data_IF_775530208149
#
_entry.id   IF_775530208149
#
_cell.length_a   1.000
_cell.length_b   1.000
_cell.length_c   1.000
_cell.angle_alpha   90.00
_cell.angle_beta   90.00
_cell.angle_gamma   90.00
#
_symmetry.space_group_name_H-M   'P 1'
#
loop_
_entity.id
_entity.type
_entity.pdbx_description
1 polymer ?
#
# COMPACT_ATOMS: atom_id res chain seq x y z
N UNK A 1 -24.10 -30.89 1.14
CA UNK A 1 -25.55 -31.72 1.42
C UNK A 1 -26.41 -30.90 2.22
N UNK A 2 -25.86 -29.92 3.03
CA UNK A 2 -26.50 -28.92 3.97
C UNK A 2 -27.20 -27.63 2.81
N UNK A 3 -26.45 -27.34 1.86
CA UNK A 3 -26.58 -25.65 0.88
C UNK A 3 -27.71 -26.32 -0.11
N UNK A 4 -28.27 -27.58 -0.05
CA UNK A 4 -28.94 -28.75 -0.78
C UNK A 4 -30.45 -28.49 -0.33
N UNK A 5 -30.32 -28.40 1.23
CA UNK A 5 -31.30 -28.77 2.39
C UNK A 5 -31.97 -27.42 2.54
N UNK A 6 -31.30 -26.07 2.29
CA UNK A 6 -31.95 -25.04 2.82
C UNK A 6 -32.24 -24.69 1.51
N UNK A 7 -31.87 -24.99 -0.05
CA UNK A 7 -32.55 -24.29 -0.85
C UNK A 7 -33.86 -24.54 -1.18
N UNK A 8 -34.21 -25.13 -0.64
CA UNK A 8 -36.01 -25.37 -0.89
C UNK A 8 -36.81 -25.05 1.13
N UNK A 9 -36.30 -24.07 1.34
CA UNK A 9 -37.20 -23.13 2.29
C UNK A 9 -38.16 -22.72 2.09
N UNK A 10 -38.12 -21.87 0.80
CA UNK A 10 -38.97 -21.15 0.03
C UNK A 10 -40.14 -22.13 0.21
N UNK A 11 -40.14 -22.97 -0.03
CA UNK A 11 -41.43 -24.38 -0.01
C UNK A 11 -41.77 -24.78 0.98
N UNK A 12 -41.30 -24.39 2.13
CA UNK A 12 -41.81 -24.70 3.23
C UNK A 12 -41.80 -23.40 4.17
N UNK A 13 -41.35 -22.44 4.30
CA UNK A 13 -41.75 -21.36 4.50
C UNK A 13 -41.75 -19.95 3.41
N UNK A 14 -42.68 -19.49 2.65
CA UNK A 14 -42.98 -18.50 2.14
C UNK A 14 -42.36 -17.29 2.48
N UNK A 15 -42.58 -16.63 3.53
CA UNK A 15 -41.92 -15.66 4.54
C UNK A 15 -40.23 -15.56 4.84
N UNK A 16 -39.50 -17.05 4.50
CA UNK A 16 -38.24 -16.76 4.52
C UNK A 16 -37.50 -16.52 3.12
N UNK A 17 -36.89 -15.00 2.77
CA UNK A 17 -35.64 -15.23 1.59
C UNK A 17 -34.44 -15.51 2.42
N UNK A 18 -33.96 -16.71 1.35
CA UNK A 18 -32.58 -16.93 1.34
C UNK A 18 -32.03 -16.37 -0.04
N UNK A 19 -30.38 -16.16 0.15
CA UNK A 19 -29.77 -15.92 -1.34
C UNK A 19 -28.56 -17.08 -1.00
N UNK A 20 -28.09 -17.97 -1.93
CA UNK A 20 -26.60 -18.67 -1.96
C UNK A 20 -25.90 -17.98 -2.24
N UNK A 21 -24.54 -17.76 -2.01
CA UNK A 21 -23.13 -17.56 -2.30
C UNK A 21 -22.33 -18.18 -2.57
N UNK A 22 -21.07 -17.82 -3.90
CA UNK A 22 -20.79 -19.37 -4.22
C UNK A 22 -18.91 -18.18 -4.27
N UNK A 23 -18.04 -19.52 -4.31
CA UNK A 23 -16.92 -18.86 -4.40
C UNK A 23 -16.51 -19.61 -5.70
N UNK A 24 -17.26 -20.33 -6.96
CA UNK A 24 -16.78 -20.67 -7.62
C UNK A 24 -17.64 -19.96 -8.69
N UNK A 25 -17.23 -19.20 -9.73
CA UNK A 25 -17.34 -18.42 -10.41
C UNK A 25 -18.01 -18.89 -11.97
N UNK A 26 -17.64 -20.47 -11.72
CA UNK A 26 -18.66 -21.16 -12.55
C UNK A 26 -20.05 -21.42 -12.66
N UNK A 27 -20.74 -21.51 -10.93
CA UNK A 27 -21.94 -20.88 -10.62
C UNK A 27 -22.81 -20.35 -10.85
N UNK A 28 -23.63 -20.82 -11.55
CA UNK A 28 -24.84 -19.77 -12.31
C UNK A 28 -25.98 -20.10 -11.33
N UNK A 29 -26.25 -20.45 -10.54
CA UNK A 29 -27.12 -20.58 -9.95
C UNK A 29 -27.02 -20.03 -8.40
N UNK A 30 -25.74 -19.25 -8.29
CA UNK A 30 -25.76 -18.25 -7.08
C UNK A 30 -24.84 -17.39 -7.34
N UNK A 31 -24.83 -16.25 -6.09
CA UNK A 31 -24.51 -14.85 -6.35
C UNK A 31 -22.70 -14.92 -6.36
N UNK A 32 -22.14 -14.70 -6.79
CA UNK A 32 -20.57 -14.70 -6.24
C UNK A 32 -20.53 -14.04 -4.96
N UNK A 33 -19.79 -14.32 -4.07
CA UNK A 33 -18.84 -13.98 -2.90
C UNK A 33 -17.87 -12.96 -2.94
N UNK A 34 -18.26 -11.54 -3.28
CA UNK A 34 -17.62 -10.57 -3.26
C UNK A 34 -17.16 -9.90 -2.17
N UNK A 35 -16.10 -9.88 -1.39
CA UNK A 35 -15.63 -9.15 -0.21
C UNK A 35 -14.95 -8.25 -0.54
N UNK A 36 -15.40 -6.84 -0.22
CA UNK A 36 -14.82 -5.56 -0.10
C UNK A 36 -13.27 -5.21 0.60
N UNK A 37 -11.96 -5.16 0.03
CA UNK A 37 -10.57 -5.29 1.12
C UNK A 37 -11.12 -4.02 1.64
N UNK A 38 -11.38 -3.39 1.84
CA UNK A 38 -11.97 -2.17 2.98
C UNK A 38 -12.50 -2.18 3.75
N UNK A 39 -12.88 -3.38 3.92
CA UNK A 39 -13.88 -4.24 5.18
C UNK A 39 -12.89 -4.84 5.86
N UNK A 40 -11.86 -5.17 5.80
CA UNK A 40 -11.06 -6.30 6.09
C UNK A 40 -9.85 -5.72 7.27
N UNK A 41 -9.50 -5.82 8.16
CA UNK A 41 -9.05 -5.36 9.23
C UNK A 41 -8.05 -5.89 9.22
N UNK A 42 -6.82 -5.70 10.12
CA UNK A 42 -5.50 -6.49 10.49
C UNK A 42 -5.25 -7.99 10.58
N UNK A 43 -6.41 -8.09 11.48
CA UNK A 43 -6.98 -9.51 11.94
C UNK A 43 -7.06 -10.44 10.73
N UNK A 44 -7.83 -9.86 9.75
CA UNK A 44 -8.51 -10.23 8.68
C UNK A 44 -7.18 -10.95 7.45
N UNK A 45 -6.75 -9.71 7.54
CA UNK A 45 -5.61 -9.58 6.75
C UNK A 45 -4.59 -10.81 7.03
N UNK A 46 -4.23 -10.31 8.77
CA UNK A 46 -3.23 -11.43 9.13
C UNK A 46 -3.75 -13.23 8.82
N UNK A 47 -4.94 -13.48 9.43
CA UNK A 47 -5.40 -14.81 8.98
C UNK A 47 -4.94 -14.89 7.06
N UNK A 48 -5.54 -13.99 6.42
CA UNK A 48 -6.01 -14.27 4.57
C UNK A 48 -4.29 -14.31 4.12
N UNK A 49 -3.75 -13.41 5.04
CA UNK A 49 -1.86 -13.88 4.43
C UNK A 49 -0.94 -15.06 5.23
N UNK A 50 -1.30 -15.75 6.50
CA UNK A 50 -1.10 -16.24 7.39
C UNK A 50 -0.19 -16.11 7.98
N UNK A 51 -0.30 -15.08 8.19
CA UNK A 51 0.98 -14.46 9.20
C UNK A 51 1.11 -15.21 10.89
N UNK A 52 2.55 -15.73 10.84
CA UNK A 52 2.92 -16.87 11.84
C UNK A 52 3.91 -15.86 13.01
N UNK A 53 4.06 -14.82 12.89
CA UNK A 53 5.26 -14.48 13.79
C UNK A 53 4.28 -12.80 14.24
N UNK A 54 4.18 -12.35 15.58
CA UNK A 54 3.61 -10.63 15.89
C UNK A 54 4.05 -9.67 15.35
N UNK A 55 5.67 -9.97 14.10
CA UNK A 55 6.43 -9.21 13.80
C UNK A 55 6.05 -8.77 12.56
N UNK A 56 5.04 -9.49 11.75
CA UNK A 56 4.21 -9.25 10.71
C UNK A 56 3.03 -8.52 10.81
N UNK A 57 2.55 -7.98 11.80
CA UNK A 57 1.41 -7.49 12.67
C UNK A 57 1.21 -6.01 12.15
N UNK A 58 2.83 -5.17 12.67
CA UNK A 58 2.97 -3.53 12.36
C UNK A 58 2.97 -3.58 10.85
N UNK A 59 3.43 -4.06 10.06
CA UNK A 59 3.45 -4.04 8.65
C UNK A 59 2.26 -4.04 7.58
N UNK A 60 1.29 -4.98 8.27
CA UNK A 60 0.02 -4.96 7.88
C UNK A 60 -0.52 -3.67 8.37
N UNK A 61 -0.85 -3.46 9.67
CA UNK A 61 -1.34 -2.25 10.06
C UNK A 61 -0.72 -0.82 9.40
N UNK A 62 0.69 -0.69 9.10
CA UNK A 62 1.24 0.42 8.45
C UNK A 62 0.64 0.22 6.54
N UNK A 63 0.68 -1.15 6.05
CA UNK A 63 0.21 -0.79 4.87
C UNK A 63 -1.37 -0.81 4.77
N UNK A 64 -2.35 -0.95 5.45
CA UNK A 64 -3.75 -0.39 5.62
C UNK A 64 -3.77 1.18 5.93
N UNK A 65 -2.72 1.54 6.42
CA UNK A 65 -2.63 2.51 6.97
C UNK A 65 -2.29 3.91 5.75
N UNK A 66 -1.46 3.26 4.73
CA UNK A 66 -1.18 3.65 3.38
C UNK A 66 -2.00 3.71 2.32
N UNK A 67 -2.29 2.68 2.26
CA UNK A 67 -3.12 2.45 1.08
C UNK A 67 -4.02 3.20 0.23
N UNK A 68 -4.89 4.01 1.01
CA UNK A 68 -5.83 4.46 0.42
C UNK A 68 -4.95 6.18 -0.04
N UNK A 69 -3.83 6.32 0.70
CA UNK A 69 -2.78 7.79 0.21
C UNK A 69 -2.09 7.26 -0.98
N UNK A 70 -1.26 6.15 -1.05
CA UNK A 70 -0.65 5.85 -2.40
C UNK A 70 -1.64 5.58 -3.55
N UNK A 71 -2.79 4.94 -3.48
CA UNK A 71 -3.74 5.12 -4.53
C UNK A 71 -4.36 6.40 -5.03
N UNK A 72 -4.25 7.24 -3.59
CA UNK A 72 -5.54 8.19 -4.43
C UNK A 72 -4.77 9.50 -5.13
N UNK A 73 -5.22 10.09 -6.17
CA UNK A 73 -4.64 10.99 -6.83
C UNK A 73 -5.52 12.59 -6.61
N UNK A 74 -6.05 12.70 -5.64
CA UNK A 74 -6.95 14.09 -5.15
C UNK A 74 -5.52 14.98 -4.59
N UNK A 75 -5.36 16.15 -5.38
CA UNK A 75 -4.38 17.03 -4.69
C UNK A 75 -4.21 17.38 -3.17
N UNK A 76 -4.89 16.91 -2.91
CA UNK A 76 -5.13 16.94 -1.21
C UNK A 76 -4.38 15.72 -0.29
N UNK A 77 -4.86 14.54 -0.94
CA UNK A 77 -3.88 13.65 -1.25
C UNK A 77 -2.74 13.37 -1.57
N UNK A 78 -2.28 14.17 -2.43
CA UNK A 78 -0.92 14.20 -3.33
C UNK A 78 -0.01 14.85 -2.16
N UNK A 79 -0.32 15.97 -1.25
CA UNK A 79 0.28 16.07 -0.30
C UNK A 79 0.96 15.18 1.07
N UNK A 80 0.23 14.52 1.36
CA UNK A 80 0.04 13.11 2.41
C UNK A 80 1.19 12.14 1.60
N UNK A 81 0.89 12.00 0.27
CA UNK A 81 1.96 11.05 -1.03
C UNK A 81 3.15 11.59 -0.57
N UNK A 82 3.36 12.90 -0.89
CA UNK A 82 4.58 13.55 -0.93
C UNK A 82 5.32 13.54 0.18
N UNK A 83 4.93 13.61 1.39
CA UNK A 83 4.91 13.72 2.64
C UNK A 83 5.59 12.31 3.29
N UNK A 84 5.06 11.49 3.29
CA UNK A 84 5.09 9.66 2.95
C UNK A 84 6.50 9.06 1.93
N UNK A 85 6.42 9.70 1.11
CA UNK A 85 7.88 9.21 0.48
C UNK A 85 8.70 10.42 0.69
N UNK A 86 8.67 11.64 1.00
CA UNK A 86 10.16 12.31 1.50
C UNK A 86 10.37 12.12 2.98
N UNK A 87 9.63 11.27 3.69
CA UNK A 87 10.47 10.73 4.98
C UNK A 87 10.90 9.53 4.65
N UNK A 88 10.34 8.56 3.79
CA UNK A 88 10.69 7.41 3.43
C UNK A 88 12.22 7.90 3.08
N UNK A 89 12.37 8.59 2.19
CA UNK A 89 14.06 9.11 0.72
C UNK A 89 14.74 9.77 2.20
N UNK A 90 14.22 10.62 3.00
CA UNK A 90 14.99 11.19 3.99
C UNK A 90 15.83 10.14 4.75
N UNK A 91 14.82 9.54 5.26
CA UNK A 91 15.73 8.29 6.34
C UNK A 91 16.41 7.83 5.33
N UNK A 92 16.93 7.24 4.28
CA UNK A 92 17.44 6.64 3.88
C UNK A 92 18.94 7.73 3.50
N UNK A 93 18.59 9.06 3.30
CA UNK A 93 19.79 10.02 2.65
C UNK A 93 20.58 10.18 4.18
N UNK A 94 19.96 9.89 5.55
CA UNK A 94 20.21 9.88 6.70
C UNK A 94 20.79 8.95 7.05
N UNK A 95 20.57 7.88 7.03
CA UNK A 95 21.15 6.27 7.41
C UNK A 95 22.48 5.70 7.71
N UNK A 96 23.37 7.06 7.16
CA UNK A 96 24.71 7.12 7.43
C UNK A 96 25.75 5.35 6.38
N UNK A 97 24.62 4.85 5.76
CA UNK A 97 25.32 3.70 4.29
C UNK A 97 26.04 4.94 3.78
N UNK A 98 26.53 3.66 2.82
CA UNK A 98 27.96 4.38 1.83
C UNK A 98 26.89 5.12 0.80
N UNK A 99 27.26 5.78 0.33
CA UNK A 99 26.83 6.80 -0.56
C UNK A 99 26.45 6.32 -1.78
N UNK A 100 26.96 5.11 -2.39
CA UNK A 100 26.79 3.98 -3.18
C UNK A 100 25.34 3.55 -2.75
N UNK A 101 25.09 3.00 -1.73
CA UNK A 101 23.54 2.27 -1.23
C UNK A 101 22.87 3.35 -0.97
N UNK A 102 23.30 4.17 -0.51
CA UNK A 102 22.00 5.23 -0.65
C UNK A 102 21.50 6.02 -1.63
N UNK A 103 22.25 5.92 -2.25
CA UNK A 103 22.13 6.61 -4.20
C UNK A 103 21.10 5.52 -4.52
N UNK A 104 21.09 4.49 -4.83
CA UNK A 104 20.64 2.68 -5.35
C UNK A 104 19.18 2.98 -4.44
N UNK A 105 19.59 2.82 -3.08
CA UNK A 105 17.42 2.58 -2.69
C UNK A 105 16.57 4.18 -3.08
N UNK A 106 17.64 5.33 -2.96
CA UNK A 106 16.72 6.37 -3.44
C UNK A 106 16.26 6.00 -4.35
N UNK A 107 17.05 5.69 -5.84
CA UNK A 107 16.60 5.64 -6.74
C UNK A 107 15.40 4.61 -6.81
N UNK A 108 15.67 3.47 -6.07
CA UNK A 108 14.71 2.62 -5.85
C UNK A 108 13.52 3.03 -5.41
N UNK A 109 13.07 4.02 -4.44
CA UNK A 109 12.20 4.11 -3.88
C UNK A 109 11.42 4.91 -5.03
N UNK A 110 12.27 6.10 -5.25
CA UNK A 110 11.76 7.27 -6.04
C UNK A 110 10.88 6.65 -7.67
N UNK A 111 11.57 5.31 -7.75
CA UNK A 111 11.20 4.93 -9.33
C UNK A 111 9.61 4.23 -8.98
N UNK A 112 9.80 3.45 -8.36
CA UNK A 112 8.04 3.15 -7.68
C UNK A 112 7.49 3.95 -7.08
N UNK A 113 8.26 4.23 -6.24
CA UNK A 113 6.64 5.29 -5.64
C UNK A 113 7.14 6.78 -5.91
N UNK A 114 6.38 7.59 -6.91
CA UNK A 114 6.94 8.64 -7.02
C UNK A 114 5.62 9.39 -7.35
N UNK A 115 5.52 10.77 -7.36
CA UNK A 115 4.57 11.98 -7.69
C UNK A 115 4.77 13.30 -9.04
N UNK A 116 4.46 13.89 -9.07
CA UNK A 116 4.36 14.70 -10.35
C UNK A 116 5.43 15.94 -9.49
N UNK A 117 5.42 16.17 -8.46
CA UNK A 117 6.30 16.92 -7.67
C UNK A 117 7.57 16.00 -7.35
N UNK A 118 7.78 15.13 -6.50
CA UNK A 118 9.05 14.51 -5.88
C UNK A 118 9.17 13.29 -6.75
N UNK A 119 9.88 13.38 -7.57
CA UNK A 119 10.36 12.30 -8.65
C UNK A 119 11.88 12.15 -9.13
N UNK A 120 12.77 11.24 -9.66
CA UNK A 120 14.08 11.17 -9.97
C UNK A 120 13.84 12.78 -11.18
N UNK A 121 12.91 12.81 -11.86
CA UNK A 121 12.52 14.27 -13.11
C UNK A 121 12.42 15.58 -12.23
N UNK A 122 12.53 15.42 -10.98
CA UNK A 122 12.13 16.27 -10.39
C UNK A 122 12.89 17.73 -10.51
N UNK A 123 12.83 18.80 -10.70
CA UNK A 123 13.61 20.09 -11.23
C UNK A 123 14.41 20.49 -9.50
N UNK A 124 15.50 20.77 -9.26
CA UNK A 124 15.83 21.17 -8.39
C UNK A 124 16.98 22.73 -8.69
N UNK A 125 16.01 23.85 -8.45
CA UNK A 125 16.46 25.24 -8.85
C UNK A 125 17.64 25.74 -7.80
N UNK A 126 18.70 26.05 -8.33
CA UNK A 126 19.32 26.99 -7.68
C UNK A 126 20.33 28.04 -8.44
N UNK A 127 20.74 28.94 -7.84
CA UNK A 127 21.26 30.11 -8.59
C UNK A 127 22.32 29.77 -9.48
N UNK A 128 21.80 29.72 -10.88
CA UNK A 128 22.63 29.62 -12.32
C UNK A 128 22.33 28.62 -12.89
N UNK A 129 22.12 27.42 -12.40
CA UNK A 129 21.60 26.60 -12.53
C UNK A 129 20.40 25.11 -12.21
N UNK A 130 20.25 24.35 -13.15
CA UNK A 130 18.99 23.43 -12.74
C UNK A 130 18.79 22.30 -13.33
N UNK A 131 19.14 21.00 -12.47
CA UNK A 131 19.66 19.75 -12.53
C UNK A 131 17.93 19.07 -12.03
N UNK A 132 17.83 17.84 -12.62
CA UNK A 132 16.80 16.69 -12.05
C UNK A 132 17.35 16.36 -10.13
N UNK A 133 16.59 15.59 -9.60
CA UNK A 133 16.78 15.24 -8.78
C UNK A 133 17.89 14.18 -8.86
N UNK A 134 17.74 13.36 -10.16
CA UNK A 134 18.59 12.33 -10.64
C UNK A 134 20.26 12.88 -10.40
N UNK A 135 19.96 13.80 -11.02
CA UNK A 135 21.54 14.70 -11.40
C UNK A 135 21.91 14.59 -10.13
N UNK A 136 21.39 15.09 -8.92
CA UNK A 136 21.61 15.47 -7.61
C UNK A 136 22.27 15.14 -6.62
N UNK A 137 22.13 13.22 -7.54
CA UNK A 137 22.43 12.05 -6.74
C UNK A 137 23.96 11.37 -7.32
N UNK A 138 24.66 12.36 -8.01
CA UNK A 138 26.20 12.11 -8.59
C UNK A 138 26.87 11.73 -7.54
N UNK A 139 27.75 10.70 -7.29
CA UNK A 139 28.85 10.11 -6.92
C UNK A 139 30.21 10.58 -7.32
N UNK A 140 31.40 11.20 -6.56
CA UNK A 140 32.41 11.83 -7.46
C UNK A 140 33.17 10.38 -7.20
N UNK A 141 34.74 10.69 -7.52
CA UNK A 141 35.48 9.48 -7.39
C UNK A 141 36.28 9.23 -6.08
N UNK A 142 35.84 9.50 -5.35
CA UNK A 142 35.97 9.90 -3.67
C UNK A 142 35.10 8.89 -3.00
N UNK A 143 33.81 8.62 -3.99
CA UNK A 143 32.58 7.38 -2.91
C UNK A 143 31.46 8.47 -2.23
N UNK A 144 31.85 9.75 -2.81
CA UNK A 144 30.89 10.53 -1.64
C UNK A 144 29.87 11.34 -2.94
N UNK A 145 28.79 11.07 -2.05
CA UNK A 145 27.27 11.85 -2.68
C UNK A 145 27.26 13.69 -2.20
N UNK A 146 27.85 14.51 -3.62
CA UNK A 146 28.25 15.50 -3.89
C UNK A 146 27.62 16.42 -3.53
N UNK A 147 25.53 16.16 -3.60
CA UNK A 147 25.24 17.06 -3.41
C UNK A 147 24.11 16.88 -2.36
N UNK A 148 24.27 16.11 -1.29
CA UNK A 148 23.75 15.95 -0.31
C UNK A 148 22.83 16.79 0.41
N UNK A 149 23.48 17.64 0.80
CA UNK A 149 23.06 18.49 1.65
C UNK A 149 22.04 19.43 0.79
N UNK A 150 21.95 19.73 -0.80
CA UNK A 150 21.20 19.55 -1.62
C UNK A 150 19.76 19.11 -1.70
N UNK A 151 20.21 17.77 -1.69
CA UNK A 151 18.61 16.93 -1.86
C UNK A 151 18.15 16.96 -0.75
N UNK A 152 18.64 15.99 0.40
CA UNK A 152 18.29 16.63 1.70
C UNK A 152 17.44 17.63 1.82
N UNK A 153 17.42 18.86 1.67
CA UNK A 153 16.89 20.56 1.56
C UNK A 153 15.49 20.01 0.60
N UNK A 154 15.93 19.90 -0.52
CA UNK A 154 14.91 19.83 -1.59
C UNK A 154 13.65 18.86 -1.00
N UNK A 155 14.53 17.18 -0.01
CA UNK A 155 12.98 16.46 -0.03
C UNK A 155 12.44 17.00 1.41
N UNK A 156 13.21 17.91 1.89
CA UNK A 156 12.56 18.35 3.51
C UNK A 156 11.40 19.62 3.23
N UNK A 157 11.61 20.39 1.97
CA UNK A 157 10.12 20.82 1.49
C UNK A 157 8.72 20.62 1.13
N UNK A 158 8.86 18.86 1.22
CA UNK A 158 7.57 18.16 1.18
C UNK A 158 6.81 17.75 2.69
N UNK A 159 7.72 17.34 3.51
CA UNK A 159 7.73 17.39 4.93
C UNK A 159 6.47 18.17 5.66
N UNK A 160 5.83 17.77 5.71
CA UNK A 160 4.55 18.17 6.83
C UNK A 160 4.88 18.30 8.28
N UNK A 161 5.00 20.03 8.91
CA UNK A 161 5.00 19.38 10.36
C UNK A 161 4.03 19.24 11.21
N UNK A 162 2.75 19.73 10.95
CA UNK A 162 1.71 18.88 11.48
C UNK A 162 1.47 17.45 11.15
N UNK A 163 1.91 16.67 10.16
CA UNK A 163 1.63 15.16 10.10
C UNK A 163 1.08 14.49 10.63
N UNK A 164 -0.36 14.46 11.09
CA UNK A 164 -0.76 13.54 11.65
C UNK A 164 -1.82 12.51 10.42
N UNK A 165 -1.94 11.23 10.30
CA UNK A 165 -2.58 10.40 9.42
C UNK A 165 -4.11 10.30 10.12
N UNK A 166 -4.12 10.56 10.94
CA UNK A 166 -5.85 10.90 11.73
C UNK A 166 -6.92 11.86 10.97
N UNK A 167 -6.01 12.94 10.70
CA UNK A 167 -6.46 14.64 10.37
C UNK A 167 -6.26 14.26 8.78
N UNK A 168 -6.39 13.05 8.19
CA UNK A 168 -6.59 13.28 6.78
C UNK A 168 -8.18 12.96 6.56
N UNK A 169 -8.50 14.03 5.10
CA UNK A 169 -9.83 13.28 5.05
C UNK A 169 -10.27 12.45 4.85
N UNK A 170 -11.57 12.03 5.41
CA UNK A 170 -12.43 10.47 5.58
C UNK A 170 -12.82 10.42 3.91
N UNK A 171 -11.68 10.30 2.86
CA UNK A 171 -12.35 9.72 1.55
C UNK A 171 -11.57 8.50 1.55
N UNK A 172 -13.31 7.80 2.03
CA UNK A 172 -13.13 6.14 1.78
C UNK A 172 -12.71 5.71 -0.17
N UNK A 173 -11.39 5.56 -0.09
CA UNK A 173 -11.54 5.51 -1.10
C UNK A 173 -11.56 4.10 -1.72
N UNK A 174 -12.19 3.05 -2.12
CA UNK A 174 -11.99 1.83 -2.89
C UNK A 174 -10.46 1.21 -3.53
N UNK A 175 -9.91 0.12 -2.77
CA UNK A 175 -8.81 0.04 -3.15
C UNK A 175 -8.80 -1.60 -3.33
N UNK A 176 -7.68 -1.91 -4.89
CA UNK A 176 -7.87 -3.25 -5.23
C UNK A 176 -6.57 -4.16 -4.11
N UNK A 177 -6.38 -5.36 -4.55
CA UNK A 177 -5.48 -6.07 -3.64
C UNK A 177 -3.95 -5.58 -4.71
N UNK A 178 -3.97 -5.28 -5.92
CA UNK A 178 -2.87 -4.40 -6.31
C UNK A 178 -2.64 -3.46 -5.83
N UNK A 179 -3.24 -2.40 -5.52
CA UNK A 179 -2.86 -1.45 -4.42
C UNK A 179 -2.30 -2.18 -2.84
N UNK A 180 -3.29 -2.59 -2.25
CA UNK A 180 -2.90 -3.29 -0.90
C UNK A 180 -1.02 -3.91 -1.12
N UNK A 181 -0.67 -4.55 -2.37
CA UNK A 181 -0.05 -4.89 -2.59
C UNK A 181 1.26 -4.04 -2.68
N UNK A 182 0.89 -2.84 -3.53
CA UNK A 182 2.16 -2.04 -3.80
C UNK A 182 2.68 -0.68 -1.75
N UNK A 183 1.15 -0.93 -1.55
CA UNK A 183 1.12 -0.14 0.16
C UNK A 183 2.12 -1.05 1.24
N UNK A 184 1.67 -2.99 0.65
CA UNK A 184 2.41 -3.34 1.74
C UNK A 184 4.45 -3.43 1.51
N UNK A 185 4.63 -3.39 -0.11
CA UNK A 185 6.05 -2.75 -0.47
C UNK A 185 6.44 -1.63 -0.12
N UNK A 186 5.81 -0.85 0.11
CA UNK A 186 5.88 0.78 0.38
C UNK A 186 6.36 0.35 1.98
N UNK A 187 5.22 -0.24 2.90
CA UNK A 187 5.58 -0.65 4.42
C UNK A 187 6.99 -1.39 4.61
N UNK A 188 7.17 -2.19 3.96
CA UNK A 188 8.25 -2.83 4.13
C UNK A 188 10.08 -2.05 3.55
N UNK A 189 9.83 -1.44 2.59
CA UNK A 189 10.73 -0.43 2.30
C UNK A 189 11.15 0.59 3.45
N UNK A 190 9.81 1.43 4.18
CA UNK A 190 10.16 2.25 5.16
C UNK A 190 10.06 1.80 6.41
N UNK A 191 10.08 0.25 6.94
CA UNK A 191 10.16 -0.34 7.93
C UNK A 191 11.76 -1.12 7.75
N UNK A 192 11.82 -2.04 6.92
CA UNK A 192 12.98 -2.62 6.68
C UNK A 192 14.60 -1.48 6.61
N UNK A 193 14.30 -0.76 6.07
CA UNK A 193 15.73 0.50 6.24
C UNK A 193 15.93 0.80 7.70
N UNK A 194 14.78 0.93 8.50
CA UNK A 194 14.87 1.35 9.84
C UNK A 194 14.94 0.56 10.97
N UNK A 195 14.89 -0.93 10.63
CA UNK A 195 15.11 -2.13 11.63
C UNK A 195 16.02 -2.99 11.78
N UNK A 196 16.63 -3.57 10.95
CA UNK A 196 17.26 -4.59 10.17
C UNK A 196 17.17 -5.89 9.17
N UNK A 197 18.22 -6.23 8.64
CA UNK A 197 18.13 -7.57 7.27
C UNK A 197 16.89 -8.45 7.69
N UNK A 198 17.11 -8.74 8.98
CA UNK A 198 15.89 -9.71 9.49
C UNK A 198 14.70 -9.94 9.67
N UNK A 199 14.32 -8.40 10.11
CA UNK A 199 12.63 -7.54 9.70
C UNK A 199 12.34 -8.21 8.32
N UNK A 200 13.18 -7.45 7.36
CA UNK A 200 12.80 -7.48 6.41
C UNK A 200 12.58 -8.71 5.51
N UNK A 201 13.42 -10.03 5.58
CA UNK A 201 12.95 -11.40 5.75
C UNK A 201 12.00 -11.94 6.37
N UNK A 202 11.73 -11.53 7.45
CA UNK A 202 10.38 -12.06 7.43
C UNK A 202 9.28 -11.40 7.25
N UNK A 203 9.13 -10.28 6.63
CA UNK A 203 8.27 -9.32 6.45
C UNK A 203 8.07 -9.28 4.37
N UNK A 204 9.12 -9.69 3.97
CA UNK A 204 9.10 -10.18 2.45
C UNK A 204 8.17 -11.24 2.35
N UNK A 205 7.55 -12.25 3.16
CA UNK A 205 7.04 -13.42 3.35
C UNK A 205 5.28 -12.89 2.90
N UNK A 206 5.28 -11.79 3.32
CA UNK A 206 4.12 -10.81 3.20
C UNK A 206 3.73 -10.48 1.93
N UNK A 207 4.66 -10.09 1.19
CA UNK A 207 4.43 -9.82 0.25
C UNK A 207 4.45 -10.67 -1.29
N UNK A 208 5.33 -11.66 -1.08
CA UNK A 208 5.11 -12.81 -1.97
C UNK A 208 3.81 -13.20 -1.46
N UNK A 209 2.83 -13.73 -0.30
CA UNK A 209 1.56 -14.19 0.00
C UNK A 209 0.77 -13.70 -0.70
N UNK A 210 0.95 -11.98 -0.54
CA UNK A 210 -0.01 -11.18 -1.04
C UNK A 210 -0.35 -11.13 -2.54
N UNK A 211 0.92 -10.83 -3.30
CA UNK A 211 1.34 -11.57 -4.54
C UNK A 211 0.62 -12.59 -5.32
N UNK A 212 0.69 -13.55 -4.90
CA UNK A 212 0.33 -15.09 -5.04
C UNK A 212 -1.32 -14.94 -5.06
N UNK A 213 -1.81 -14.01 -4.17
CA UNK A 213 -3.18 -13.58 -3.83
C UNK A 213 -3.85 -12.93 -5.04
N UNK A 214 -3.19 -12.47 -4.93
CA UNK A 214 -3.57 -10.60 -6.48
C UNK A 214 -3.10 -11.67 -7.83
N UNK A 215 -2.90 -12.87 -8.32
CA UNK A 215 -2.37 -13.28 -9.03
C UNK A 215 -3.25 -15.03 -9.65
N UNK A 216 -3.55 -15.19 -7.91
CA UNK A 216 -4.47 -16.27 -7.85
C UNK A 216 -5.87 -16.04 -9.21
N UNK A 217 -6.91 -16.92 -9.00
CA UNK A 217 -7.79 -16.86 -9.61
C UNK A 217 -9.08 -16.40 -8.40
N UNK A 218 -8.57 -16.30 -7.12
CA UNK A 218 -9.17 -16.28 -6.16
C UNK A 218 -9.29 -14.71 -5.92
N UNK A 219 -8.40 -14.22 -6.72
CA UNK A 219 -8.59 -12.49 -6.84
C UNK A 219 -10.11 -12.06 -6.61
N UNK A 220 -10.78 -12.25 -7.65
CA UNK A 220 -12.13 -11.95 -8.02
C UNK A 220 -13.13 -11.77 -6.96
N UNK A 221 -12.53 -12.86 -5.82
CA UNK A 221 -13.62 -12.01 -4.87
C UNK A 221 -13.10 -10.91 -3.61
N UNK A 222 -12.11 -10.08 -4.44
CA UNK A 222 -12.03 -9.24 -3.58
C UNK A 222 -12.18 -7.96 -4.58
N UNK A 223 -12.28 -8.22 -5.53
CA UNK A 223 -12.40 -7.09 -6.79
C UNK A 223 -13.82 -6.24 -6.56
N UNK A 224 -13.79 -5.51 -6.11
CA UNK A 224 -14.75 -4.47 -6.02
C UNK A 224 -14.71 -3.00 -6.55
N UNK A 225 -15.29 -2.63 -7.34
CA UNK A 225 -15.38 -1.78 -8.58
C UNK A 225 -15.87 -0.05 -7.87
N UNK A 226 -16.42 0.05 -6.74
CA UNK A 226 -17.17 0.50 -6.21
C UNK A 226 -17.46 0.80 -4.81
N UNK A 227 -16.86 1.58 -3.63
CA UNK A 227 -16.92 1.91 -2.44
C UNK A 227 -18.07 1.42 -1.99
N UNK A 228 -18.46 0.40 -1.05
CA UNK A 228 -19.38 0.37 -0.01
C UNK A 228 -19.83 0.29 1.33
N UNK A 229 -20.56 1.10 2.15
CA UNK A 229 -19.92 1.37 3.35
C UNK A 229 -20.34 -0.29 3.87
N UNK A 230 -20.13 -0.65 4.92
CA UNK A 230 -20.19 -1.64 5.67
C UNK A 230 -21.53 -1.96 5.90
N UNK A 231 -22.10 -0.93 6.72
CA UNK A 231 -23.87 -0.97 6.69
C UNK A 231 -24.50 -1.59 5.51
N UNK A 232 -24.31 -0.83 4.09
CA UNK A 232 -24.77 -1.01 3.07
C UNK A 232 -24.06 -2.30 2.55
N UNK A 233 -23.27 -3.00 3.09
CA UNK A 233 -22.35 -4.07 2.40
C UNK A 233 -23.63 -5.50 3.32
N UNK A 234 -23.58 -5.63 4.57
CA UNK A 234 -24.38 -5.99 5.53
C UNK A 234 -25.72 -6.25 4.81
N UNK A 235 -26.40 -5.28 4.51
CA UNK A 235 -27.72 -5.02 4.49
C UNK A 235 -28.27 -5.95 2.63
N UNK A 236 -26.79 -6.26 2.36
CA UNK A 236 -26.89 -7.13 0.96
C UNK A 236 -26.73 -8.41 1.22
N UNK A 237 -26.33 -8.97 2.48
CA UNK A 237 -26.17 -10.15 2.61
C UNK A 237 -27.32 -10.92 3.38
#
# INVERSE_FOLDING_TARGET
>A
EYTRALGNVDNVNPNMHYKTYTTNPDNVNSEILNIPLWLLGVDDLALLLDVTTPNQLPIIEKALSLVSILTGDDPDVIKYKNDIIARAVLDILLSGHQSTKIRDQVIAVLTKFNTKDLSLDAKIVQPGYVRTFKQCLYIDKTGKLMEMELVVNFVKTFIMDDFNLEDRPEKFIAYTLKDLETAMDFALISEGILKSDKVYDYANVLSVRLHALANSPNHVFFDSNAYISKDTYLDRL
#
